data_IF_826663009743
#
_entry.id   IF_826663009743
#
_cell.length_a   1.000
_cell.length_b   1.000
_cell.length_c   1.000
_cell.angle_alpha   90.00
_cell.angle_beta   90.00
_cell.angle_gamma   90.00
#
_symmetry.space_group_name_H-M   'P 1'
#
loop_
_entity.id
_entity.type
_entity.pdbx_description
1 polymer ?
#
# COMPACT_ATOMS: atom_id res chain seq x y z
N UNK A 1 5.84 1.88 16.04
CA UNK A 1 7.40 2.21 15.85
C UNK A 1 7.95 3.06 14.58
N UNK A 2 8.91 3.79 15.03
CA UNK A 2 9.62 4.96 14.30
C UNK A 2 11.03 4.30 13.39
N UNK A 3 11.16 4.01 12.45
CA UNK A 3 12.67 3.98 12.03
C UNK A 3 13.39 5.19 12.53
N UNK A 4 14.04 4.51 13.49
CA UNK A 4 15.44 5.19 14.27
C UNK A 4 16.23 6.12 13.05
N UNK A 5 16.10 5.37 11.98
CA UNK A 5 17.10 5.97 11.22
C UNK A 5 15.92 6.11 9.32
N UNK A 6 16.42 7.41 9.24
CA UNK A 6 15.95 7.55 7.64
C UNK A 6 17.21 7.32 6.24
N UNK A 7 16.93 6.69 5.70
CA UNK A 7 18.04 6.57 5.01
C UNK A 7 18.72 7.74 4.09
N UNK A 8 17.73 8.56 4.01
CA UNK A 8 18.11 9.49 3.29
C UNK A 8 19.45 10.64 3.88
N UNK A 9 19.42 10.45 5.43
CA UNK A 9 19.50 11.67 6.11
C UNK A 9 20.78 10.73 7.23
N UNK A 10 21.84 11.28 7.68
CA UNK A 10 23.13 10.65 7.67
C UNK A 10 22.86 10.62 9.35
N UNK A 11 21.56 10.96 9.75
CA UNK A 11 21.24 11.15 11.40
C UNK A 11 20.52 10.44 12.08
N UNK A 12 21.00 9.66 13.09
CA UNK A 12 19.60 8.88 14.18
C UNK A 12 18.68 10.08 14.53
N UNK A 13 17.51 9.52 14.29
CA UNK A 13 16.10 10.43 15.24
C UNK A 13 15.98 9.56 16.08
N UNK A 14 16.13 9.97 17.40
CA UNK A 14 15.71 8.54 18.96
C UNK A 14 14.43 8.73 19.00
N UNK A 15 13.56 8.39 18.10
CA UNK A 15 12.39 8.00 17.81
C UNK A 15 11.68 9.31 17.54
N UNK A 16 11.91 10.27 17.08
CA UNK A 16 11.30 11.69 16.89
C UNK A 16 11.37 11.94 15.16
N UNK A 17 11.58 10.82 14.42
CA UNK A 17 10.88 10.76 13.07
C UNK A 17 10.92 11.33 11.91
N UNK A 18 12.00 12.70 12.54
CA UNK A 18 13.00 13.49 11.05
C UNK A 18 13.97 14.64 12.14
N UNK A 19 14.52 15.27 10.98
CA UNK A 19 15.49 16.47 11.31
C UNK A 19 14.68 17.40 11.81
N UNK A 20 13.68 17.29 12.22
CA UNK A 20 12.96 18.48 12.70
C UNK A 20 12.48 18.08 14.32
N UNK A 21 12.74 16.58 14.73
CA UNK A 21 12.16 15.92 15.88
C UNK A 21 10.84 16.16 15.94
N UNK A 22 10.00 15.88 14.97
CA UNK A 22 8.96 15.48 14.55
C UNK A 22 8.37 14.06 15.21
N UNK A 23 7.92 13.72 15.78
CA UNK A 23 6.93 12.52 16.46
C UNK A 23 7.05 11.94 15.34
N UNK A 24 6.86 10.70 14.59
CA UNK A 24 6.74 9.84 13.71
C UNK A 24 5.41 9.59 13.54
N UNK A 25 4.92 9.19 14.61
CA UNK A 25 3.68 8.63 15.04
C UNK A 25 2.41 9.80 15.39
N UNK A 26 3.20 10.85 14.96
CA UNK A 26 2.12 12.21 14.61
C UNK A 26 1.82 12.29 13.33
N UNK A 27 2.74 11.70 12.24
CA UNK A 27 2.89 12.92 10.80
C UNK A 27 2.96 10.89 9.73
N UNK A 28 2.52 11.35 8.77
CA UNK A 28 2.29 10.68 7.32
C UNK A 28 0.54 10.10 7.48
N UNK A 29 0.04 10.69 7.78
CA UNK A 29 -1.46 10.41 8.05
C UNK A 29 -2.32 11.07 7.08
N UNK A 30 -3.68 10.69 6.44
CA UNK A 30 -4.45 11.38 5.59
C UNK A 30 -4.69 12.54 6.96
N UNK A 31 -4.93 13.83 6.18
CA UNK A 31 -5.49 15.05 7.09
C UNK A 31 -6.65 15.51 5.85
N UNK A 32 -7.81 15.60 6.98
CA UNK A 32 -8.72 16.56 5.87
C UNK A 32 -9.44 17.84 6.21
N UNK A 33 -9.15 18.90 5.39
CA UNK A 33 -9.34 20.01 6.09
C UNK A 33 -10.57 20.41 4.97
N UNK A 34 -11.14 21.51 5.79
CA UNK A 34 -12.47 22.13 5.09
C UNK A 34 -12.24 23.58 4.61
N UNK A 35 -11.99 23.74 3.44
CA UNK A 35 -11.39 24.82 3.17
C UNK A 35 -12.29 25.77 3.03
N UNK A 36 -13.55 25.60 3.01
CA UNK A 36 -14.48 26.90 3.67
C UNK A 36 -14.81 27.49 5.08
N UNK A 37 -14.15 26.74 5.96
CA UNK A 37 -13.94 27.20 7.20
C UNK A 37 -12.79 27.26 7.54
N UNK A 38 -12.40 28.64 8.13
CA UNK A 38 -11.35 28.99 8.10
C UNK A 38 -10.35 29.09 9.69
N UNK A 39 -11.04 28.39 10.53
CA UNK A 39 -11.17 27.94 11.89
C UNK A 39 -10.56 26.18 11.79
N UNK A 40 -10.65 25.70 10.41
CA UNK A 40 -10.22 24.47 10.44
C UNK A 40 -8.45 24.08 10.44
N UNK A 41 -8.66 23.39 11.64
CA UNK A 41 -6.76 23.00 11.81
C UNK A 41 -6.32 21.16 11.35
N UNK A 42 -7.94 20.89 10.46
CA UNK A 42 -7.75 19.69 10.24
C UNK A 42 -8.17 18.22 11.00
N UNK A 43 -8.54 17.56 10.68
CA UNK A 43 -8.87 16.26 11.03
C UNK A 43 -8.08 15.44 10.44
N UNK A 44 -7.10 14.76 11.45
CA UNK A 44 -6.02 13.49 11.26
C UNK A 44 -6.73 12.26 10.91
N UNK A 45 -7.15 11.41 9.86
CA UNK A 45 -7.50 10.21 9.51
C UNK A 45 -6.58 8.78 10.51
N UNK A 46 -6.48 8.48 11.41
CA UNK A 46 -5.91 7.06 11.98
C UNK A 46 -6.13 5.83 10.80
N UNK A 47 -7.62 5.96 10.83
CA UNK A 47 -8.06 4.33 10.48
C UNK A 47 -7.35 4.54 8.93
N UNK A 48 -6.99 5.28 8.34
CA UNK A 48 -6.59 5.26 6.63
C UNK A 48 -5.25 4.61 7.22
N UNK A 49 -4.36 4.19 7.99
CA UNK A 49 -3.30 3.83 8.05
C UNK A 49 -2.31 4.96 7.89
N UNK A 50 -0.80 4.41 8.09
CA UNK A 50 0.23 5.75 8.03
C UNK A 50 0.99 4.58 7.04
N UNK A 51 1.41 5.49 5.99
CA UNK A 51 2.29 5.11 4.81
C UNK A 51 2.51 6.60 4.20
N UNK A 52 3.03 6.36 2.98
CA UNK A 52 3.24 7.41 1.51
C UNK A 52 2.10 7.40 1.20
N UNK A 53 1.46 8.14 1.29
CA UNK A 53 0.02 8.22 1.14
C UNK A 53 0.17 9.32 0.07
N UNK A 54 -0.18 9.15 -1.86
CA UNK A 54 -0.35 10.02 -2.95
C UNK A 54 -1.51 10.77 -2.83
N UNK A 55 -2.61 9.55 -2.87
CA UNK A 55 -4.14 10.25 -3.12
C UNK A 55 -4.76 9.58 -2.75
N UNK A 56 -6.18 10.21 -2.44
CA UNK A 56 -7.60 9.24 -1.49
C UNK A 56 -8.55 9.46 -2.48
N UNK A 57 -9.12 7.88 -2.84
CA UNK A 57 -10.24 8.14 -4.11
C UNK A 57 -11.16 7.64 -3.12
N UNK A 58 -12.75 7.72 -3.11
CA UNK A 58 -13.96 7.29 -2.57
C UNK A 58 -14.90 6.86 -3.52
N UNK A 59 -15.44 5.63 -2.77
CA UNK A 59 -16.79 4.95 -3.29
C UNK A 59 -17.74 5.43 -2.21
N UNK A 60 -18.57 6.64 -2.53
CA UNK A 60 -19.60 7.03 -1.50
C UNK A 60 -20.59 6.71 -2.04
N UNK A 61 -21.62 5.60 -1.84
CA UNK A 61 -22.63 5.48 -2.69
C UNK A 61 -23.19 5.55 -1.07
N UNK A 62 -24.68 6.10 -1.31
CA UNK A 62 -25.71 6.57 -0.51
C UNK A 62 -26.33 4.58 0.33
N UNK A 63 -26.52 4.86 1.39
CA UNK A 63 -26.70 3.36 2.67
C UNK A 63 -25.69 2.25 2.49
N UNK A 64 -24.48 2.67 2.20
CA UNK A 64 -23.29 1.73 1.72
C UNK A 64 -22.22 2.29 2.86
N UNK A 65 -21.20 1.25 3.27
CA UNK A 65 -19.84 1.96 4.11
C UNK A 65 -19.74 3.02 2.81
N UNK A 66 -18.36 3.68 3.26
CA UNK A 66 -17.41 4.81 2.68
C UNK A 66 -16.73 3.63 2.64
N UNK A 67 -15.87 3.23 1.21
CA UNK A 67 -14.86 3.09 1.17
C UNK A 67 -13.86 4.22 0.08
N UNK A 68 -12.43 4.06 0.92
CA UNK A 68 -11.41 5.12 0.73
C UNK A 68 -10.50 4.02 0.00
N UNK A 69 -9.91 4.46 -1.20
CA UNK A 69 -8.83 3.96 -1.82
C UNK A 69 -7.78 4.09 -1.62
N UNK A 70 -5.91 3.99 -1.53
CA UNK A 70 -5.03 4.76 -1.59
C UNK A 70 -3.77 4.42 -1.95
N UNK A 71 -2.78 4.69 -2.50
CA UNK A 71 -1.63 4.21 -2.53
C UNK A 71 -0.22 4.55 -1.72
N UNK A 72 0.53 3.74 -1.89
CA UNK A 72 1.31 4.06 -0.89
C UNK A 72 2.72 3.78 -1.67
N UNK A 73 3.23 5.36 -2.27
CA UNK A 73 4.45 5.28 -2.94
C UNK A 73 5.65 5.25 -2.18
N UNK A 74 5.59 3.78 -2.86
CA UNK A 74 7.03 3.18 -1.80
C UNK A 74 7.07 2.36 -3.23
N UNK A 75 8.46 2.23 -3.25
CA UNK A 75 8.53 0.76 -4.50
C UNK A 75 8.44 -1.04 -3.04
N UNK A 76 7.44 -1.69 -4.11
CA UNK A 76 6.86 -3.02 -3.41
C UNK A 76 6.14 -1.91 -2.09
N UNK A 77 5.28 -0.99 -2.78
CA UNK A 77 4.22 -0.22 -1.85
C UNK A 77 2.94 -0.73 -2.37
N UNK A 78 2.06 -1.02 -1.07
CA UNK A 78 0.62 -1.09 -1.74
C UNK A 78 -0.96 -0.52 -1.69
N UNK A 79 -1.54 -1.03 -2.54
CA UNK A 79 -2.73 -0.53 -2.82
C UNK A 79 -3.86 -0.66 -1.42
N UNK A 80 -4.36 0.14 -0.64
CA UNK A 80 -4.99 0.19 0.39
C UNK A 80 -6.55 0.20 -0.19
N UNK A 81 -7.59 -0.30 0.78
CA UNK A 81 -8.76 0.15 0.83
C UNK A 81 -9.47 0.28 2.17
N UNK A 82 -10.08 1.49 2.54
CA UNK A 82 -10.36 1.36 4.01
C UNK A 82 -12.06 1.37 3.69
N UNK A 83 -12.74 0.40 4.94
CA UNK A 83 -14.28 0.32 4.48
C UNK A 83 -14.71 1.15 6.18
N UNK A 84 -15.40 1.47 5.84
CA UNK A 84 -15.79 2.26 7.44
C UNK A 84 -17.45 1.18 7.82
N UNK A 85 -17.49 1.22 9.10
CA UNK A 85 -18.40 1.00 10.09
C UNK A 85 -19.69 1.68 9.89
N UNK A 86 -19.57 2.80 9.67
CA UNK A 86 -20.96 3.62 9.28
C UNK A 86 -21.44 3.57 7.84
N UNK A 87 -22.94 3.62 7.71
CA UNK A 87 -23.42 4.28 6.17
C UNK A 87 -23.38 5.36 6.04
N UNK A 88 -22.87 5.64 4.46
CA UNK A 88 -23.08 7.18 3.76
C UNK A 88 -24.73 7.42 3.93
N UNK A 89 -25.44 8.68 4.61
CA UNK A 89 -26.93 9.44 4.29
C UNK A 89 -26.82 9.74 3.54
N UNK A 90 -26.05 10.31 2.95
CA UNK A 90 -26.17 11.62 1.54
C UNK A 90 -24.97 12.00 1.22
N UNK A 91 -24.39 11.64 -0.23
CA UNK A 91 -22.92 11.45 -0.45
C UNK A 91 -22.29 12.79 -0.46
N UNK A 92 -23.03 13.91 -0.51
CA UNK A 92 -22.85 15.23 -0.34
C UNK A 92 -22.34 15.66 0.84
N UNK A 93 -22.61 14.75 2.10
CA UNK A 93 -22.75 15.34 3.18
C UNK A 93 -21.23 15.60 3.64
N UNK A 94 -20.61 17.01 4.25
CA UNK A 94 -19.88 16.80 5.16
C UNK A 94 -19.68 15.73 6.45
N UNK A 95 -20.66 15.38 6.57
CA UNK A 95 -20.57 14.81 7.69
C UNK A 95 -19.87 13.09 7.45
N UNK A 96 -19.74 12.63 6.21
CA UNK A 96 -19.33 11.66 5.68
C UNK A 96 -17.51 11.37 6.39
N UNK A 97 -16.98 12.46 6.68
CA UNK A 97 -16.20 12.56 7.68
C UNK A 97 -15.54 11.89 8.85
N UNK A 98 -16.80 11.85 9.56
CA UNK A 98 -17.26 11.11 10.53
C UNK A 98 -17.08 9.50 10.62
N UNK A 99 -17.08 9.38 9.19
CA UNK A 99 -16.93 7.31 8.64
C UNK A 99 -15.62 7.55 8.59
N UNK A 100 -14.72 7.95 8.43
CA UNK A 100 -12.80 7.76 8.98
C UNK A 100 -12.88 7.30 9.79
N UNK A 101 -13.69 7.93 11.18
CA UNK A 101 -13.43 7.75 12.49
C UNK A 101 -13.44 5.97 12.89
N UNK A 102 -13.95 5.18 12.35
CA UNK A 102 -13.99 3.77 12.59
C UNK A 102 -14.36 2.86 11.09
N UNK A 103 -13.17 2.06 11.07
CA UNK A 103 -13.31 0.75 10.17
C UNK A 103 -12.47 0.08 10.17
N UNK A 104 -11.98 -0.68 8.91
CA UNK A 104 -11.24 -1.95 8.67
C UNK A 104 -10.36 -1.15 7.50
N UNK A 105 -8.88 -0.88 7.66
CA UNK A 105 -8.17 -1.16 6.59
C UNK A 105 -7.55 -2.50 5.81
N UNK A 106 -7.59 -2.52 4.47
CA UNK A 106 -7.25 -3.88 3.97
C UNK A 106 -6.06 -3.35 3.10
N UNK A 107 -5.19 -4.19 2.75
CA UNK A 107 -4.34 -4.22 1.59
C UNK A 107 -4.58 -5.15 0.61
N UNK A 108 -4.66 -4.92 -0.64
CA UNK A 108 -4.53 -5.59 -1.64
C UNK A 108 -3.82 -6.68 -1.72
N UNK A 109 -4.27 -7.94 -2.38
CA UNK A 109 -3.62 -9.05 -3.00
C UNK A 109 -4.11 -9.43 -4.33
N UNK A 110 -3.16 -9.42 -5.20
CA UNK A 110 -3.26 -9.69 -6.58
C UNK A 110 -3.31 -10.90 -7.11
N UNK A 111 -3.51 -11.75 -8.17
CA UNK A 111 -3.71 -12.99 -8.43
C UNK A 111 -2.97 -12.80 -9.59
N UNK A 112 -2.53 -13.71 -11.02
CA UNK A 112 -2.04 -13.79 -11.80
C UNK A 112 -3.43 -13.94 -12.77
N UNK A 113 -4.26 -14.49 -12.75
CA UNK A 113 -5.49 -14.96 -13.26
C UNK A 113 -6.80 -13.41 -13.71
N UNK A 114 -6.34 -12.51 -13.26
CA UNK A 114 -6.92 -11.03 -12.93
C UNK A 114 -8.29 -10.92 -12.10
N UNK A 115 -8.26 -12.22 -10.92
CA UNK A 115 -8.50 -11.89 -9.43
C UNK A 115 -7.78 -11.35 -8.34
N UNK A 116 -8.38 -10.78 -7.50
CA UNK A 116 -7.76 -10.06 -6.44
C UNK A 116 -8.80 -10.03 -4.93
N UNK A 117 -7.95 -10.38 -4.10
CA UNK A 117 -8.93 -9.93 -2.58
C UNK A 117 -8.46 -8.75 -1.55
N UNK A 118 -8.64 -8.04 -0.92
CA UNK A 118 -8.98 -7.54 0.30
C UNK A 118 -8.56 -7.50 1.58
N UNK A 119 -7.49 -7.66 1.69
CA UNK A 119 -6.65 -8.74 3.26
C UNK A 119 -6.70 -7.86 4.08
N UNK A 120 -8.10 -7.55 5.27
CA UNK A 120 -7.96 -6.81 6.45
C UNK A 120 -6.73 -6.72 7.38
N UNK A 121 -5.99 -5.71 7.92
CA UNK A 121 -5.17 -5.25 8.43
C UNK A 121 -5.65 -5.93 10.01
N UNK A 122 -5.92 -6.45 10.48
CA UNK A 122 -6.26 -6.26 12.02
C UNK A 122 -5.34 -7.32 12.59
N UNK A 123 -5.66 -7.16 14.14
CA UNK A 123 -4.72 -8.20 14.86
C UNK A 123 -5.31 -9.65 14.76
N UNK A 124 -6.47 -10.30 14.26
CA UNK A 124 -6.88 -11.24 14.26
C UNK A 124 -6.40 -12.13 12.68
N UNK A 125 -5.84 -11.21 12.13
CA UNK A 125 -5.34 -11.34 10.12
C UNK A 125 -4.24 -12.62 10.51
N UNK A 126 -4.19 -13.77 9.49
CA UNK A 126 -3.21 -14.74 9.89
C UNK A 126 -2.21 -14.40 9.19
N UNK A 127 -0.89 -14.59 9.68
CA UNK A 127 0.08 -14.32 9.16
C UNK A 127 0.76 -15.23 7.63
N UNK A 128 0.99 -14.52 6.74
CA UNK A 128 1.17 -15.05 5.30
C UNK A 128 2.04 -14.23 5.07
N UNK A 129 3.50 -14.10 5.28
CA UNK A 129 4.56 -13.15 5.60
C UNK A 129 4.88 -13.06 3.36
N UNK A 130 5.00 -12.00 2.91
CA UNK A 130 6.06 -11.95 1.47
C UNK A 130 7.36 -12.47 1.58
N UNK A 131 7.61 -13.47 0.48
CA UNK A 131 8.89 -14.01 0.88
C UNK A 131 9.91 -13.45 0.16
N UNK A 132 11.24 -13.50 0.23
CA UNK A 132 12.22 -12.67 -0.69
C UNK A 132 11.88 -13.16 -1.88
N UNK A 133 12.06 -14.59 -2.05
CA UNK A 133 11.84 -14.98 -3.48
C UNK A 133 10.26 -14.46 -4.22
N UNK A 134 9.40 -14.29 -3.63
CA UNK A 134 8.36 -13.70 -4.44
C UNK A 134 8.79 -12.69 -4.70
N UNK A 135 9.74 -11.52 -4.21
CA UNK A 135 9.87 -10.30 -5.16
C UNK A 135 10.87 -9.62 -5.76
N UNK A 136 10.94 -8.70 -6.83
CA UNK A 136 12.10 -8.94 -7.92
C UNK A 136 12.90 -8.55 -7.62
N UNK A 137 13.33 -7.74 -6.34
CA UNK A 137 14.85 -7.44 -6.03
C UNK A 137 15.02 -8.60 -5.09
N UNK A 138 14.50 -9.82 -4.24
CA UNK A 138 14.66 -10.33 -2.95
C UNK A 138 15.30 -10.28 -2.22
N UNK A 139 14.23 -9.06 -1.60
CA UNK A 139 14.34 -8.27 -0.35
C UNK A 139 13.20 -8.14 0.14
N UNK A 140 12.96 -8.79 1.46
CA UNK A 140 11.51 -8.31 2.06
C UNK A 140 12.08 -7.32 3.37
N UNK A 141 11.38 -6.87 3.94
CA UNK A 141 10.89 -6.02 5.14
C UNK A 141 9.72 -6.40 5.78
N UNK A 142 9.82 -6.72 6.89
CA UNK A 142 8.65 -7.80 7.94
C UNK A 142 9.21 -6.61 9.43
N UNK A 143 7.84 -6.45 9.88
CA UNK A 143 7.59 -6.49 11.67
C UNK A 143 8.96 -6.87 12.10
N UNK A 144 9.55 -6.62 13.18
CA UNK A 144 10.85 -7.30 13.95
C UNK A 144 10.25 -8.10 14.65
N UNK A 145 10.86 -9.69 14.62
CA UNK A 145 10.03 -10.39 15.81
C UNK A 145 10.20 -10.37 17.28
N UNK A 146 11.29 -9.49 17.27
CA UNK A 146 11.55 -9.02 18.39
C UNK A 146 11.07 -7.94 18.88
N UNK A 147 9.69 -7.92 19.71
CA UNK A 147 8.27 -6.87 19.82
C UNK A 147 9.07 -5.57 20.75
N UNK A 148 9.81 -6.34 21.84
CA UNK A 148 10.55 -4.95 22.45
C UNK A 148 11.57 -4.15 22.07
N UNK A 149 12.41 -4.64 20.74
CA UNK A 149 12.77 -3.57 20.20
C UNK A 149 12.53 -2.92 19.28
N UNK A 150 11.51 -3.68 18.58
CA UNK A 150 10.27 -2.57 17.82
C UNK A 150 11.26 -2.07 16.05
N UNK A 151 10.49 -1.53 15.18
CA UNK A 151 10.90 -1.62 14.27
C UNK A 151 10.71 -2.72 13.19
N UNK A 152 11.65 -2.75 11.90
CA UNK A 152 11.62 -3.58 10.83
C UNK A 152 12.79 -4.34 10.76
N UNK A 153 12.77 -6.06 10.55
CA UNK A 153 14.44 -6.53 10.18
C UNK A 153 14.03 -7.01 8.39
N UNK A 154 15.08 -6.73 8.13
CA UNK A 154 15.37 -7.24 6.61
C UNK A 154 15.52 -8.49 6.35
N UNK A 155 15.34 -9.61 5.22
CA UNK A 155 15.03 -10.65 5.19
C UNK A 155 15.28 -10.32 3.37
N UNK A 156 16.38 -12.02 3.19
CA UNK A 156 16.88 -11.94 2.18
C UNK A 156 16.81 -13.45 1.39
N UNK A 157 16.16 -14.73 2.53
CA UNK A 157 16.24 -15.65 2.58
C UNK A 157 14.95 -16.27 3.01
N UNK A 158 13.86 -17.45 1.83
CA UNK A 158 12.76 -17.36 2.51
C UNK A 158 12.72 -18.33 3.84
N UNK A 159 14.08 -19.21 3.95
CA UNK A 159 13.50 -20.17 5.23
C UNK A 159 14.02 -19.50 6.52
N UNK A 160 14.35 -17.99 6.19
CA UNK A 160 14.75 -17.22 7.20
C UNK A 160 13.44 -16.49 7.62
N UNK A 161 12.65 -16.06 7.17
CA UNK A 161 11.10 -15.41 6.99
C UNK A 161 10.02 -16.91 7.56
N UNK A 162 10.44 -17.99 6.68
CA UNK A 162 10.01 -18.93 7.57
C UNK A 162 9.88 -19.57 8.71
N UNK A 163 10.99 -19.70 8.91
CA UNK A 163 11.67 -19.86 10.34
C UNK A 163 11.25 -19.57 11.74
N UNK A 164 11.35 -17.70 11.30
CA UNK A 164 10.72 -16.83 12.37
C UNK A 164 9.42 -16.93 13.11
N UNK A 165 8.32 -16.79 11.72
CA UNK A 165 7.17 -16.89 11.69
C UNK A 165 6.24 -18.65 12.30
N UNK A 166 7.62 -19.45 11.97
CA UNK A 166 6.83 -20.81 12.31
C UNK A 166 7.44 -21.36 13.80
N UNK A 167 8.82 -21.00 14.14
CA UNK A 167 8.97 -21.25 15.42
C UNK A 167 8.74 -20.48 16.72
N UNK A 168 8.52 -19.37 16.33
CA UNK A 168 8.63 -18.18 17.82
C UNK A 168 6.97 -18.04 17.70
N UNK A 169 5.71 -19.01 17.17
CA UNK A 169 4.96 -18.75 17.55
C UNK A 169 3.77 -17.84 17.37
N UNK A 170 4.17 -17.18 16.68
CA UNK A 170 3.37 -16.25 15.67
C UNK A 170 2.70 -16.73 14.31
N UNK A 171 0.93 -16.26 15.05
CA UNK A 171 0.32 -17.16 14.01
C UNK A 171 -0.83 -16.13 13.53
N UNK A 172 -1.17 -14.49 14.18
CA UNK A 172 -1.79 -13.82 13.94
C UNK A 172 -0.85 -12.31 13.37
N UNK A 173 -1.66 -11.56 12.82
CA UNK A 173 -0.79 -9.97 13.17
C UNK A 173 -0.89 -9.51 14.11
N UNK A 174 -1.21 -9.58 14.94
CA UNK A 174 -1.35 -8.90 16.26
C UNK A 174 -0.67 -9.20 17.28
N UNK A 175 -0.15 -11.31 17.03
CA UNK A 175 0.88 -11.28 17.40
C UNK A 175 2.58 -10.34 17.68
N UNK A 176 2.32 -9.83 16.31
CA UNK A 176 3.77 -9.17 16.21
C UNK A 176 3.50 -7.49 16.54
N UNK A 177 3.02 -7.34 17.81
CA UNK A 177 2.62 -5.91 18.11
C UNK A 177 2.92 -5.97 19.49
N UNK A 178 3.28 -5.50 20.38
CA UNK A 178 2.53 -4.92 21.46
C UNK A 178 1.71 -3.79 21.77
N UNK A 179 0.74 -4.48 22.82
CA UNK A 179 -0.08 -3.37 23.14
C UNK A 179 -1.03 -3.86 24.95
N UNK A 180 -1.44 -3.35 25.73
CA UNK A 180 -1.86 -3.44 26.81
C UNK A 180 -3.85 -3.95 26.15
N UNK A 181 -4.24 -3.82 25.17
CA UNK A 181 -5.23 -4.59 24.54
C UNK A 181 -5.22 -4.20 22.93
N UNK A 182 -6.76 -4.92 22.05
CA UNK A 182 -6.26 -5.11 21.00
C UNK A 182 -6.30 -4.00 20.24
N UNK A 183 -7.55 -2.67 21.17
CA UNK A 183 -7.32 -1.15 20.34
C UNK A 183 -5.76 -0.68 20.29
N UNK A 184 -4.64 -0.81 21.45
CA UNK A 184 -3.55 -0.61 20.89
C UNK A 184 -2.67 -1.38 20.28
N UNK A 185 -3.13 -2.36 19.98
CA UNK A 185 -2.39 -3.28 19.28
C UNK A 185 -3.08 -3.06 17.69
N UNK A 186 -4.30 -2.67 17.24
CA UNK A 186 -4.67 -2.09 16.17
C UNK A 186 -4.07 -0.73 15.67
N UNK A 187 -4.04 -0.21 16.78
CA UNK A 187 -2.87 1.12 16.23
C UNK A 187 -1.86 1.37 16.04
N UNK A 188 -0.98 -0.08 16.74
CA UNK A 188 0.47 0.02 16.39
C UNK A 188 0.50 -0.71 14.52
N UNK A 189 -0.49 -1.76 14.63
CA UNK A 189 -0.55 -2.21 12.80
C UNK A 189 -1.30 -1.04 12.10
N UNK A 190 -1.85 0.06 12.19
CA UNK A 190 -1.82 0.82 10.91
C UNK A 190 -1.19 1.91 11.19
N UNK A 191 0.15 2.16 12.45
CA UNK A 191 1.12 2.85 12.57
C UNK A 191 2.05 2.20 11.36
N UNK A 192 2.11 0.90 11.76
CA UNK A 192 3.15 0.28 10.62
C UNK A 192 2.74 0.03 9.32
N UNK A 193 1.58 0.31 8.48
CA UNK A 193 0.77 -0.34 7.98
C UNK A 193 1.40 -1.32 6.67
N UNK A 194 2.59 -0.33 6.14
CA UNK A 194 3.36 -1.10 5.00
C UNK A 194 4.19 -2.32 5.35
N UNK A 195 4.25 -2.44 6.54
CA UNK A 195 5.19 -4.03 6.73
C UNK A 195 4.19 -4.60 7.26
N UNK A 196 2.57 -4.23 8.05
CA UNK A 196 1.64 -5.28 8.32
C UNK A 196 1.40 -5.91 7.08
N UNK A 197 1.47 -5.12 5.77
CA UNK A 197 0.62 -5.68 4.82
C UNK A 197 1.48 -6.97 3.96
N UNK A 198 3.15 -6.37 4.42
CA UNK A 198 4.11 -7.42 3.38
C UNK A 198 3.72 -8.93 4.98
N UNK A 199 3.44 -8.19 6.14
CA UNK A 199 3.13 -9.48 7.09
C UNK A 199 2.14 -10.51 6.74
N UNK A 200 0.75 -10.33 6.31
CA UNK A 200 -0.29 -11.07 6.05
C UNK A 200 -0.02 -11.28 4.01
N UNK A 201 1.06 -10.95 3.18
CA UNK A 201 1.16 -11.17 1.89
C UNK A 201 0.63 -10.47 0.81
N UNK A 202 0.27 -9.28 0.95
CA UNK A 202 -0.18 -8.72 0.17
C UNK A 202 0.69 -8.13 -0.90
N UNK A 203 0.14 -7.85 -1.58
CA UNK A 203 0.83 -7.62 -3.22
C UNK A 203 1.79 -6.40 -3.20
N UNK A 204 2.97 -6.50 -3.12
CA UNK A 204 3.90 -5.37 -3.50
C UNK A 204 3.58 -4.73 -4.69
N UNK A 205 3.29 -3.36 -4.77
CA UNK A 205 3.12 -2.32 -6.35
C UNK A 205 4.65 -2.01 -6.76
N UNK A 206 4.58 -1.79 -8.23
CA UNK A 206 5.45 -0.48 -8.57
C UNK A 206 5.15 0.72 -7.93
N UNK A 207 5.44 1.47 -6.85
CA UNK A 207 4.60 2.76 -6.43
C UNK A 207 3.42 2.84 -7.03
N UNK A 208 2.60 2.64 -6.09
CA UNK A 208 1.08 2.70 -6.56
C UNK A 208 0.85 4.59 -6.18
N UNK A 209 0.98 5.30 -7.31
CA UNK A 209 0.57 6.70 -6.95
C UNK A 209 -0.60 7.20 -6.86
N UNK A 210 -1.01 8.01 -7.93
CA UNK A 210 -2.44 8.70 -7.87
C UNK A 210 -3.52 7.50 -8.16
N UNK A 211 -4.60 7.90 -7.63
CA UNK A 211 -5.90 6.85 -8.14
C UNK A 211 -7.03 7.53 -8.13
N UNK A 212 -8.10 7.06 -8.78
CA UNK A 212 -9.19 7.81 -9.42
C UNK A 212 -10.77 6.75 -9.43
N UNK A 213 -11.36 6.71 -8.82
CA UNK A 213 -12.81 6.09 -8.81
C UNK A 213 -13.77 6.47 -9.39
N UNK A 214 -14.15 5.58 -11.14
CA UNK A 214 -15.46 6.59 -11.54
C UNK A 214 -16.69 5.81 -10.70
N UNK A 215 -17.31 6.75 -10.17
CA UNK A 215 -18.67 6.42 -9.61
C UNK A 215 -19.70 5.86 -10.80
N UNK A 216 -19.57 6.22 -12.12
CA UNK A 216 -20.38 6.32 -13.10
C UNK A 216 -20.12 5.06 -13.38
N UNK A 217 -19.15 3.97 -13.72
CA UNK A 217 -18.80 2.62 -13.88
C UNK A 217 -18.16 1.91 -13.01
N UNK A 218 -18.41 2.37 -11.87
CA UNK A 218 -17.78 1.75 -10.36
C UNK A 218 -16.33 1.03 -10.87
N UNK A 219 -15.39 1.80 -11.08
CA UNK A 219 -14.03 1.26 -11.53
C UNK A 219 -13.19 2.29 -10.74
N UNK A 220 -12.03 1.49 -10.29
CA UNK A 220 -10.72 2.06 -9.48
C UNK A 220 -10.20 2.12 -10.96
N UNK A 221 -9.01 3.19 -10.92
CA UNK A 221 -7.56 3.49 -11.83
C UNK A 221 -6.59 3.44 -11.15
N UNK A 222 -5.43 3.14 -10.90
CA UNK A 222 -4.16 3.01 -9.71
C UNK A 222 -3.14 3.60 -11.15
N UNK A 223 -2.63 4.20 -10.71
CA UNK A 223 -1.12 4.85 -11.50
C UNK A 223 0.13 4.35 -10.70
N UNK A 224 0.87 3.39 -11.41
CA UNK A 224 2.24 3.00 -10.64
C UNK A 224 2.84 3.34 -11.56
N UNK A 225 4.18 4.50 -11.03
CA UNK A 225 4.90 5.32 -11.51
C UNK A 225 5.93 4.43 -12.54
N UNK A 226 6.71 3.09 -11.03
CA UNK A 226 8.11 2.57 -12.46
C UNK A 226 8.30 1.10 -11.30
N UNK A 227 8.29 0.72 -12.24
CA UNK A 227 9.20 -1.16 -11.99
C UNK A 227 10.16 -0.89 -11.66
N UNK A 228 11.12 -0.29 -10.64
CA UNK A 228 12.49 -0.51 -10.37
C UNK A 228 13.00 -1.44 -9.90
N UNK A 229 13.71 -2.40 -9.94
CA UNK A 229 14.47 -3.73 -8.99
C UNK A 229 16.02 -2.85 -8.83
N UNK A 230 16.42 -1.37 -8.64
CA UNK A 230 17.83 -1.39 -8.43
C UNK A 230 17.33 -1.39 -6.60
N UNK A 231 18.77 -2.31 -6.24
CA UNK A 231 19.13 -3.08 -5.17
C UNK A 231 19.35 -2.29 -3.55
N UNK A 232 19.08 -1.20 -3.77
CA UNK A 232 19.09 -0.13 -2.40
C UNK A 232 17.64 -0.17 -1.47
N UNK A 233 16.59 -0.62 -1.80
CA UNK A 233 15.33 -0.68 -0.74
C UNK A 233 15.26 -2.02 -0.52
N UNK A 234 14.58 -2.36 0.37
CA UNK A 234 14.43 -2.91 1.63
C UNK A 234 13.40 -3.48 0.97
N UNK A 235 12.43 -3.53 0.15
CA UNK A 235 11.09 -3.92 -0.37
C UNK A 235 10.74 -3.76 -1.79
N UNK A 236 10.61 -4.58 -2.27
CA UNK A 236 10.33 -4.34 -4.13
C UNK A 236 8.78 -5.14 -4.73
N UNK A 237 8.12 -4.85 -5.65
CA UNK A 237 7.10 -5.61 -6.35
C UNK A 237 7.33 -6.60 -6.45
N UNK A 238 6.14 -7.12 -6.49
CA UNK A 238 5.73 -8.88 -6.60
C UNK A 238 6.09 -9.22 -7.97
N UNK A 239 7.05 -10.15 -8.08
CA UNK A 239 7.77 -10.66 -9.48
C UNK A 239 6.83 -11.22 -10.22
N UNK A 240 5.36 -12.22 -9.76
CA UNK A 240 4.63 -13.23 -10.71
C UNK A 240 4.25 -11.98 -11.45
N UNK A 241 3.64 -10.58 -10.25
CA UNK A 241 2.32 -10.01 -11.02
C UNK A 241 2.94 -8.96 -11.59
N UNK A 242 4.20 -8.36 -11.14
CA UNK A 242 4.96 -7.19 -12.16
C UNK A 242 6.39 -7.85 -12.94
N UNK A 243 6.56 -8.51 -12.80
CA UNK A 243 7.84 -9.04 -13.57
C UNK A 243 7.13 -8.75 -14.97
N UNK A 244 8.07 -8.84 -15.73
CA UNK A 244 7.68 -8.74 -17.32
C UNK A 244 8.63 -9.43 -17.53
N UNK A 245 8.34 -10.57 -18.56
CA UNK A 245 9.19 -11.59 -19.04
C UNK A 245 10.06 -10.55 -20.07
N UNK A 246 11.63 -10.95 -19.76
CA UNK A 246 12.53 -10.01 -20.21
C UNK A 246 12.23 -10.34 -22.21
N UNK A 247 11.60 -8.95 -22.67
CA UNK A 247 12.36 -8.91 -23.97
C UNK A 247 13.88 -9.58 -24.25
N UNK A 248 14.18 -10.96 -24.35
CA UNK A 248 15.69 -11.49 -24.28
C UNK A 248 16.29 -11.22 -25.67
N UNK A 249 15.69 -10.07 -26.26
CA UNK A 249 15.98 -10.41 -27.68
C UNK A 249 16.38 -8.82 -28.41
N UNK A 250 15.91 -8.37 -27.19
CA UNK A 250 16.92 -6.69 -27.63
C UNK A 250 17.98 -6.40 -27.63
N UNK A 251 19.26 -7.10 -28.00
CA UNK A 251 20.21 -6.70 -28.24
C UNK A 251 21.39 -5.43 -28.12
N UNK A 252 20.21 -4.39 -28.62
CA UNK A 252 20.85 -3.28 -28.91
C UNK A 252 20.69 -2.27 -28.03
N UNK A 253 19.93 -2.39 -26.64
CA UNK A 253 19.74 -1.70 -25.35
C UNK A 253 21.07 -1.93 -24.33
N UNK A 254 22.37 -1.93 -25.12
CA UNK A 254 23.27 -1.92 -24.25
C UNK A 254 23.90 -0.81 -23.14
N UNK A 255 22.80 -0.12 -23.15
CA UNK A 255 23.13 1.42 -22.42
C UNK A 255 22.24 0.97 -20.51
N UNK A 256 21.30 0.01 -20.49
CA UNK A 256 20.46 -0.16 -20.29
C UNK A 256 20.62 -1.68 -18.89
N UNK A 257 21.58 -2.05 -19.13
CA UNK A 257 22.03 -3.85 -18.67
C UNK A 257 21.86 -4.23 -16.99
N UNK A 258 21.68 -3.10 -16.25
CA UNK A 258 21.64 -2.57 -14.90
C UNK A 258 20.38 -1.58 -14.24
N UNK A 259 19.35 -1.19 -15.15
CA UNK A 259 18.51 -0.98 -14.98
C UNK A 259 17.10 -1.01 -15.89
N UNK A 260 16.41 -1.94 -15.66
CA UNK A 260 15.25 -2.22 -16.08
C UNK A 260 14.09 -0.78 -16.06
N UNK A 261 14.26 0.22 -17.40
CA UNK A 261 13.77 1.52 -17.01
C UNK A 261 12.34 0.61 -17.56
N UNK A 262 11.44 0.66 -16.94
CA UNK A 262 10.05 0.47 -16.71
C UNK A 262 8.89 1.07 -16.69
N UNK A 263 8.29 1.56 -17.92
CA UNK A 263 8.04 2.70 -17.56
C UNK A 263 6.68 3.08 -17.03
N UNK A 264 6.25 2.54 -15.74
CA UNK A 264 5.35 2.42 -15.24
C UNK A 264 3.81 1.49 -16.03
N UNK A 265 2.31 1.56 -15.45
CA UNK A 265 1.24 1.15 -15.68
C UNK A 265 0.17 1.83 -15.12
N UNK A 266 -0.99 1.94 -15.74
CA UNK A 266 -1.83 1.96 -15.13
C UNK A 266 -3.13 0.64 -14.50
N UNK A 267 -3.59 0.44 -13.59
CA UNK A 267 -4.37 -0.41 -13.44
C UNK A 267 -5.35 0.06 -13.51
N UNK A 268 -6.26 -1.50 -13.52
CA UNK A 268 -7.85 -1.19 -13.57
C UNK A 268 -8.44 -2.23 -12.58
N UNK A 269 -8.81 -1.61 -11.35
CA UNK A 269 -9.19 -2.35 -10.17
C UNK A 269 -11.05 -2.31 -10.26
N UNK A 270 -11.86 -3.46 -10.41
CA UNK A 270 -13.02 -3.09 -10.19
C UNK A 270 -13.96 -4.21 -8.98
N UNK A 271 -14.47 -3.92 -7.68
CA UNK A 271 -14.47 -4.67 -6.62
C UNK A 271 -15.93 -5.05 -7.09
N UNK A 272 -16.35 -6.37 -6.73
CA UNK A 272 -16.95 -7.39 -6.50
C UNK A 272 -18.54 -6.70 -6.36
N UNK A 273 -19.72 -7.68 -6.71
CA UNK A 273 -20.52 -6.97 -6.63
C UNK A 273 -21.07 -5.78 -6.75
N UNK A 274 -21.34 -5.72 -8.08
CA UNK A 274 -21.48 -4.10 -8.62
C UNK A 274 -20.63 -2.59 -8.11
N UNK A 275 -19.13 -3.47 -8.23
CA UNK A 275 -18.67 -2.19 -7.47
C UNK A 275 -19.02 -1.84 -5.88
N UNK A 276 -19.16 -2.82 -5.15
CA UNK A 276 -19.39 -2.61 -3.81
C UNK A 276 -18.31 -2.12 -2.89
N UNK A 277 -18.54 -1.01 -2.04
CA UNK A 277 -17.82 -0.64 -1.04
C UNK A 277 -17.55 -1.75 0.07
N UNK A 278 -18.43 -2.81 0.01
CA UNK A 278 -18.15 -3.58 1.03
C UNK A 278 -17.62 -5.06 0.61
N UNK A 279 -17.36 -4.61 -0.72
CA UNK A 279 -16.76 -6.33 -1.76
C UNK A 279 -15.29 -6.32 -0.94
N UNK A 280 -14.76 -7.60 -0.22
CA UNK A 280 -13.50 -8.04 -0.28
C UNK A 280 -12.74 -9.08 -1.31
N UNK A 281 -13.79 -8.90 -2.04
CA UNK A 281 -12.89 -9.03 -3.88
C UNK A 281 -13.10 -8.24 -4.69
N UNK A 282 -11.86 -8.50 -5.77
CA UNK A 282 -12.79 -7.64 -7.19
C UNK A 282 -11.39 -8.36 -8.25
N UNK A 283 -11.57 -7.96 -9.80
CA UNK A 283 -11.44 -8.09 -10.66
C UNK A 283 -10.02 -6.66 -11.08
N UNK A 284 -8.88 -7.91 -11.62
CA UNK A 284 -7.93 -6.56 -12.49
C UNK A 284 -7.44 -6.35 -13.32
N UNK A 285 -7.11 -5.69 -13.84
CA UNK A 285 -6.14 -5.64 -15.37
C UNK A 285 -5.20 -4.53 -15.30
N UNK A 286 -3.97 -4.69 -15.95
CA UNK A 286 -3.19 -3.63 -16.67
C UNK A 286 -4.01 -3.05 -17.68
N UNK A 287 -4.55 -1.79 -17.58
CA UNK A 287 -5.36 -1.10 -18.40
C UNK A 287 -4.21 -0.49 -19.41
N UNK A 288 -3.29 0.13 -19.16
CA UNK A 288 -2.25 0.48 -19.97
C UNK A 288 -1.08 0.50 -19.28
N UNK A 289 -0.17 0.37 -20.24
CA UNK A 289 1.43 0.06 -20.31
C UNK A 289 2.37 1.44 -21.07
N UNK A 290 3.18 2.07 -19.99
CA UNK A 290 3.88 3.08 -20.99
C UNK A 290 4.81 2.64 -21.55
N UNK A 291 6.00 2.88 -22.00
CA UNK A 291 7.34 2.41 -22.87
C UNK A 291 6.85 3.26 -24.30
N UNK A 292 8.09 2.60 -25.07
CA UNK A 292 8.21 3.06 -26.30
C UNK A 292 6.75 2.42 -27.25
N UNK A 293 5.98 3.69 -27.89
CA UNK A 293 5.08 2.47 -29.20
C UNK A 293 5.39 1.51 -29.83
N UNK A 294 6.45 1.81 -30.48
CA UNK A 294 7.56 0.76 -31.44
C UNK A 294 7.30 -0.78 -30.95
N UNK A 295 7.42 -0.73 -28.84
CA UNK A 295 7.81 -2.19 -28.45
C UNK A 295 5.89 -2.08 -28.16
N UNK A 296 5.00 -1.58 -28.25
CA UNK A 296 3.85 -1.65 -27.73
C UNK A 296 3.21 -0.87 -26.49
N UNK A 297 3.88 0.05 -26.08
CA UNK A 297 3.79 1.09 -25.12
C UNK A 297 2.51 2.12 -25.11
N UNK A 298 2.61 2.56 -25.03
CA UNK A 298 1.74 3.77 -25.05
C UNK A 298 1.88 5.33 -24.91
N UNK A 299 3.34 5.56 -25.34
CA UNK A 299 4.11 6.60 -25.15
C UNK A 299 4.54 7.21 -24.46
N UNK A 300 4.39 7.12 -23.09
CA UNK A 300 4.76 7.88 -22.26
C UNK A 300 5.44 6.82 -20.96
N UNK A 301 6.05 7.66 -19.59
CA UNK A 301 6.42 7.08 -18.77
C UNK A 301 6.31 7.55 -17.39
N UNK A 302 6.62 6.74 -16.37
CA UNK A 302 6.26 7.39 -15.39
C UNK A 302 5.13 7.78 -14.85
N UNK A 303 4.13 7.10 -15.09
CA UNK A 303 2.38 7.94 -14.87
C UNK A 303 2.37 8.17 -13.19
N UNK A 304 2.15 9.67 -12.77
CA UNK A 304 2.10 9.85 -11.66
C UNK A 304 0.35 10.17 -11.26
N UNK A 305 0.26 11.31 -11.64
CA UNK A 305 -1.36 11.65 -11.91
C UNK A 305 -2.20 11.43 -12.48
N UNK A 306 -3.16 10.74 -12.24
CA UNK A 306 -4.74 10.33 -13.01
C UNK A 306 -5.81 11.58 -12.98
N UNK A 307 -6.58 11.88 -14.07
CA UNK A 307 -7.65 12.41 -13.88
C UNK A 307 -8.66 11.81 -14.88
N UNK A 308 -10.07 11.61 -14.55
CA UNK A 308 -11.31 11.45 -15.17
C UNK A 308 -12.26 12.49 -15.93
N UNK A 309 -12.55 12.43 -16.97
CA UNK A 309 -13.12 13.53 -17.78
C UNK A 309 -14.61 13.23 -17.48
#
# INVERSE_FOLDING_TARGET
FLPTTMPFYTSTFNGLGNIFELAGNKYGWGVEVDPENKDDFGTKHTMLGRYRHEAFSFNCKKNQPLAVYAGDDTKGGHIYKMISDGKVSDPKSKSNSKLLEAGVLHAAKFSKDGTGYWIPLTPDTILDPVLPSSVIAGIVSLPNPDRVKGGTQVYTKDDEVSSIYQNEGFDKLGDLYLGDDDTEIQGAILIDAHYAANAVGATGCPRPEDCEFDDKKGVLYFACTAITGDGDDSDSPDREIFAWDDHEENENLTDHQNDPYRPGIILKIVDDNDASPEALTFTWETLMMGGEPADGGAGWANPDNLELD
#
